data_IF_965450091052
#
_entry.id   IF_965450091052
#
_cell.length_a   1.000
_cell.length_b   1.000
_cell.length_c   1.000
_cell.angle_alpha   90.00
_cell.angle_beta   90.00
_cell.angle_gamma   90.00
#
_symmetry.space_group_name_H-M   'P 1'
#
loop_
_entity.id
_entity.type
_entity.pdbx_description
1 polymer ?
#
# COMPACT_ATOMS: atom_id res chain seq x y z
N UNK A 1 33.69 -2.69 48.22
CA UNK A 1 32.54 -1.81 47.48
C UNK A 1 32.48 -1.72 45.85
N UNK A 2 33.68 -1.39 45.42
CA UNK A 2 34.28 -1.04 43.78
C UNK A 2 33.52 -2.12 42.77
N UNK A 3 34.16 -3.80 43.41
CA UNK A 3 33.68 -4.78 42.77
C UNK A 3 32.40 -4.64 42.14
N UNK A 4 32.01 -4.58 43.00
CA UNK A 4 29.83 -4.91 42.40
C UNK A 4 29.88 -3.39 41.34
N UNK A 5 30.45 -2.69 41.77
CA UNK A 5 29.63 -1.26 40.62
C UNK A 5 30.58 -1.33 39.75
N UNK A 6 31.48 -2.47 39.51
CA UNK A 6 32.05 -2.95 37.97
C UNK A 6 31.58 -3.74 37.36
N UNK A 7 31.11 -4.83 38.13
CA UNK A 7 30.25 -6.00 38.04
C UNK A 7 28.81 -5.19 37.17
N UNK A 8 27.84 -3.98 37.85
CA UNK A 8 26.90 -3.45 37.36
C UNK A 8 26.89 -3.02 36.00
N UNK A 9 28.15 -2.02 36.21
CA UNK A 9 28.35 -1.43 35.00
C UNK A 9 28.38 -2.24 33.70
N UNK A 10 29.34 -3.45 33.95
CA UNK A 10 29.00 -4.65 32.84
C UNK A 10 27.96 -5.14 32.62
N UNK A 11 27.25 -5.22 33.22
CA UNK A 11 25.77 -5.99 32.77
C UNK A 11 24.79 -4.81 31.91
N UNK A 12 25.04 -3.41 32.50
CA UNK A 12 23.99 -2.66 31.68
C UNK A 12 24.51 -2.65 30.33
N UNK A 13 26.35 -2.15 30.00
CA UNK A 13 26.54 -2.15 28.96
C UNK A 13 26.03 -3.36 27.79
N UNK A 14 25.95 -4.64 28.71
CA UNK A 14 25.76 -6.04 28.08
C UNK A 14 24.42 -5.75 27.53
N UNK A 15 23.15 -4.95 28.45
CA UNK A 15 21.69 -5.00 27.76
C UNK A 15 21.97 -4.14 26.56
N UNK A 16 22.57 -2.82 26.78
CA UNK A 16 22.60 -2.00 25.52
C UNK A 16 22.46 -2.23 24.30
N UNK A 17 23.09 -3.41 23.97
CA UNK A 17 24.03 -4.04 22.62
C UNK A 17 22.52 -5.03 21.84
N UNK A 18 21.31 -5.07 22.69
CA UNK A 18 20.51 -6.42 22.35
C UNK A 18 19.33 -5.82 21.85
N UNK A 19 19.54 -4.31 21.37
CA UNK A 19 18.36 -3.84 20.78
C UNK A 19 18.72 -4.61 19.13
N UNK A 20 18.02 -5.55 19.03
CA UNK A 20 17.93 -6.72 17.40
C UNK A 20 16.43 -6.01 17.07
N UNK A 21 16.26 -4.99 16.02
CA UNK A 21 15.43 -4.83 15.38
C UNK A 21 15.06 -6.21 14.95
N UNK A 22 14.25 -6.53 15.22
CA UNK A 22 13.36 -7.94 14.69
C UNK A 22 12.77 -7.22 13.05
N UNK A 23 13.16 -7.34 12.19
CA UNK A 23 12.67 -7.42 11.12
C UNK A 23 11.69 -8.32 10.80
N UNK A 24 10.25 -8.30 11.49
CA UNK A 24 9.37 -8.76 11.14
C UNK A 24 9.03 -8.92 9.82
N UNK A 25 9.25 -10.12 9.31
CA UNK A 25 8.59 -10.49 7.82
C UNK A 25 6.73 -9.68 7.79
N UNK A 26 6.56 -8.80 7.24
CA UNK A 26 5.30 -8.21 7.02
C UNK A 26 4.54 -9.45 7.06
N UNK A 27 3.55 -9.49 7.41
CA UNK A 27 2.01 -10.55 7.32
C UNK A 27 1.32 -10.36 6.00
N UNK A 28 1.43 -10.83 5.16
CA UNK A 28 0.50 -10.55 4.15
C UNK A 28 -0.46 -10.33 4.31
N UNK A 29 -1.50 -9.28 3.88
CA UNK A 29 -2.70 -8.84 4.63
C UNK A 29 -3.60 -8.64 2.99
N UNK A 30 -5.00 -9.30 3.26
CA UNK A 30 -5.83 -9.43 2.03
C UNK A 30 -6.96 -8.34 1.88
N UNK A 31 -6.59 -7.72 0.68
CA UNK A 31 -7.37 -6.42 0.12
C UNK A 31 -7.84 -6.51 -1.20
N UNK A 32 -8.61 -5.10 -1.85
CA UNK A 32 -8.69 -5.42 -2.98
C UNK A 32 -8.25 -4.48 -3.75
N UNK A 33 -7.87 -4.60 -5.28
CA UNK A 33 -7.30 -3.59 -6.11
C UNK A 33 -7.91 -3.37 -7.08
N UNK A 34 -8.59 -1.85 -7.98
CA UNK A 34 -8.68 -1.92 -8.89
C UNK A 34 -7.42 -0.79 -10.29
N UNK A 35 -8.03 -0.39 -10.96
CA UNK A 35 -7.48 0.75 -11.37
C UNK A 35 -7.85 1.66 -12.13
N UNK A 36 -6.67 2.58 -11.86
CA UNK A 36 -7.58 4.31 -12.76
C UNK A 36 -7.32 3.88 -14.51
N UNK A 37 -8.74 3.85 -15.05
CA UNK A 37 -8.55 4.14 -16.60
C UNK A 37 -8.03 5.31 -16.79
N UNK A 38 -6.85 5.63 -17.55
CA UNK A 38 -6.61 7.24 -17.77
C UNK A 38 -7.73 7.50 -19.05
N UNK A 39 -8.70 7.38 -19.41
CA UNK A 39 -9.67 7.82 -20.25
C UNK A 39 -9.52 9.16 -20.75
N UNK A 40 -9.16 10.47 -19.87
CA UNK A 40 -8.45 11.34 -20.90
C UNK A 40 -7.73 12.11 -20.24
N UNK A 41 -6.17 12.84 -20.54
CA UNK A 41 -5.24 12.73 -19.82
C UNK A 41 -5.14 14.28 -18.90
N UNK A 42 -5.79 14.21 -18.18
CA UNK A 42 -6.44 15.44 -17.04
C UNK A 42 -7.33 15.05 -16.01
N UNK A 43 -6.36 15.26 -15.07
CA UNK A 43 -7.28 15.62 -13.59
C UNK A 43 -7.14 15.08 -12.26
N UNK A 44 -5.54 14.06 -12.27
CA UNK A 44 -4.82 13.80 -11.13
C UNK A 44 -3.89 14.94 -11.37
N UNK A 45 -3.62 16.15 -10.91
CA UNK A 45 -2.61 16.64 -11.19
C UNK A 45 -1.99 17.10 -9.58
N UNK A 46 -2.59 17.11 -8.58
CA UNK A 46 -2.85 16.99 -7.11
C UNK A 46 -3.68 15.59 -6.47
N UNK A 47 -2.87 14.47 -6.16
CA UNK A 47 -3.25 13.65 -5.52
C UNK A 47 -3.45 14.21 -3.65
N UNK A 48 -4.51 13.92 -3.16
CA UNK A 48 -4.78 13.27 -1.79
C UNK A 48 -3.99 14.27 -0.53
N UNK A 49 -2.24 13.40 -1.25
CA UNK A 49 -1.20 13.83 -0.64
C UNK A 49 -0.12 15.10 -0.44
N UNK A 50 -0.62 16.31 -1.60
CA UNK A 50 -0.26 17.03 -1.96
C UNK A 50 0.99 17.26 -2.44
N UNK A 51 1.46 16.30 -3.22
CA UNK A 51 3.22 16.03 -3.63
C UNK A 51 3.18 17.13 -5.28
N UNK A 52 2.26 17.81 -5.17
CA UNK A 52 1.76 18.73 -6.95
C UNK A 52 1.39 18.07 -7.47
N UNK A 53 2.39 17.74 -8.85
CA UNK A 53 1.96 17.29 -10.00
C UNK A 53 2.68 15.76 -10.30
N UNK A 54 1.97 14.80 -9.97
CA UNK A 54 1.86 13.16 -9.77
C UNK A 54 3.41 12.94 -11.02
N UNK A 55 2.62 13.50 -12.16
CA UNK A 55 3.74 13.28 -13.38
C UNK A 55 4.55 13.53 -13.41
N UNK A 56 4.82 14.55 -13.04
CA UNK A 56 6.25 15.22 -13.22
C UNK A 56 7.49 14.42 -12.01
N UNK A 57 6.66 13.61 -11.04
CA UNK A 57 7.65 12.52 -10.14
C UNK A 57 7.49 11.55 -10.65
N UNK A 58 8.69 10.31 -10.29
CA UNK A 58 8.53 8.99 -10.41
C UNK A 58 7.10 8.67 -9.93
N UNK A 59 6.31 9.01 -8.60
CA UNK A 59 5.41 8.78 -8.36
C UNK A 59 4.40 8.47 -9.13
N UNK A 60 4.13 9.06 -10.22
CA UNK A 60 2.71 8.56 -10.81
C UNK A 60 2.59 7.39 -11.76
N UNK A 61 3.93 6.62 -11.79
CA UNK A 61 3.99 5.68 -12.38
C UNK A 61 3.64 4.32 -11.39
N UNK A 62 3.96 4.50 -10.23
CA UNK A 62 3.66 3.43 -9.61
C UNK A 62 3.01 3.90 -8.53
N UNK A 63 2.22 4.67 -8.49
CA UNK A 63 0.96 5.43 -7.47
C UNK A 63 0.29 4.39 -7.01
N UNK A 64 -0.75 4.43 -5.66
CA UNK A 64 -2.31 4.40 -5.43
C UNK A 64 -2.81 5.29 -4.70
N UNK A 65 -4.08 5.54 -4.75
CA UNK A 65 -5.18 5.63 -3.56
C UNK A 65 -5.76 4.83 -2.65
N UNK A 66 -5.99 5.31 -1.35
CA UNK A 66 -6.28 4.30 -0.59
C UNK A 66 -7.31 4.29 -0.39
N UNK A 67 -8.52 3.37 0.07
CA UNK A 67 -9.35 2.90 0.89
C UNK A 67 -9.74 4.51 2.12
N UNK A 68 -10.49 4.60 2.54
CA UNK A 68 -10.86 5.42 3.59
C UNK A 68 -10.03 4.63 4.78
N UNK A 69 -10.21 3.17 5.44
CA UNK A 69 -9.58 3.08 6.32
C UNK A 69 -7.78 2.78 6.42
N UNK A 70 -7.43 2.55 5.28
CA UNK A 70 -5.94 2.65 4.99
C UNK A 70 -5.54 4.03 4.56
N UNK A 71 -6.26 4.79 3.78
CA UNK A 71 -5.47 5.87 3.86
C UNK A 71 -5.66 6.89 5.29
N UNK A 72 -6.05 6.46 6.57
CA UNK A 72 -6.26 7.04 7.87
C UNK A 72 -6.03 8.79 7.96
N UNK A 73 -7.08 9.29 7.26
CA UNK A 73 -6.88 10.63 7.48
C UNK A 73 -5.37 11.28 7.29
N UNK A 74 -4.97 10.50 5.97
CA UNK A 74 -3.59 11.25 5.18
C UNK A 74 -2.43 10.49 6.50
N UNK A 75 -2.36 10.24 6.88
CA UNK A 75 -1.19 9.44 8.11
C UNK A 75 -0.57 8.49 7.25
N UNK A 76 -1.38 8.07 5.82
CA UNK A 76 0.00 6.91 5.16
C UNK A 76 0.05 7.19 3.83
N UNK A 77 0.20 8.81 3.86
CA UNK A 77 0.74 9.51 3.09
C UNK A 77 2.16 9.07 2.18
N UNK A 78 2.71 8.69 0.82
CA UNK A 78 4.27 8.46 0.94
C UNK A 78 4.45 7.02 1.53
N UNK A 79 3.66 6.54 2.42
CA UNK A 79 3.96 4.92 2.67
C UNK A 79 3.97 3.82 1.61
N UNK A 80 4.87 3.30 0.98
CA UNK A 80 5.22 2.40 0.21
C UNK A 80 4.32 0.65 0.88
N UNK A 81 3.75 -0.07 0.02
CA UNK A 81 3.13 -1.28 -0.30
C UNK A 81 3.60 -2.11 -1.31
N UNK A 82 3.98 -3.35 -1.10
CA UNK A 82 3.90 -4.65 -1.59
C UNK A 82 3.20 -4.98 -2.16
N UNK A 83 1.98 -5.02 -2.86
CA UNK A 83 0.97 -5.75 -3.27
C UNK A 83 1.40 -7.09 -4.44
N UNK A 84 0.70 -7.80 -4.49
CA UNK A 84 0.26 -8.74 -5.08
C UNK A 84 -1.02 -9.48 -5.49
N UNK A 85 -1.07 -10.28 -6.90
CA UNK A 85 -2.37 -10.63 -7.38
C UNK A 85 -2.79 -11.85 -6.58
N UNK A 86 -4.14 -12.44 -6.46
CA UNK A 86 -4.24 -13.81 -5.51
C UNK A 86 -5.68 -13.99 -5.88
N UNK A 87 -5.51 -15.53 -5.59
CA UNK A 87 -6.76 -16.19 -5.65
C UNK A 87 -8.04 -15.81 -7.40
N UNK A 88 -7.14 -15.19 -8.16
CA UNK A 88 -7.92 -15.34 -9.22
C UNK A 88 -7.06 -15.65 -10.48
N UNK A 89 -7.41 -17.04 -11.35
CA UNK A 89 -6.57 -17.74 -12.55
C UNK A 89 -6.63 -16.70 -13.97
N UNK A 90 -8.07 -16.04 -13.89
CA UNK A 90 -8.30 -15.48 -15.35
C UNK A 90 -7.49 -14.14 -15.31
N UNK A 91 -7.45 -13.29 -14.31
CA UNK A 91 -7.13 -12.20 -13.85
C UNK A 91 -5.39 -11.84 -13.45
N UNK A 92 -5.04 -12.09 -12.41
CA UNK A 92 -3.90 -12.57 -12.30
C UNK A 92 -2.88 -13.22 -13.01
N UNK A 93 -1.62 -12.78 -12.99
CA UNK A 93 -0.56 -12.62 -14.09
C UNK A 93 -0.31 -14.03 -13.22
N UNK A 94 0.61 -14.93 -14.15
CA UNK A 94 0.97 -16.25 -13.79
C UNK A 94 2.12 -16.19 -12.73
N UNK A 95 2.20 -17.10 -11.84
CA UNK A 95 3.15 -16.73 -10.71
C UNK A 95 3.25 -15.92 -9.65
N UNK A 96 2.24 -15.41 -9.86
CA UNK A 96 1.88 -13.48 -8.98
C UNK A 96 2.52 -12.90 -8.42
N UNK A 97 3.57 -12.52 -9.70
CA UNK A 97 4.45 -11.23 -9.44
C UNK A 97 3.94 -10.19 -8.38
N UNK A 98 4.56 -9.44 -7.93
CA UNK A 98 4.22 -8.52 -6.65
C UNK A 98 4.87 -7.05 -7.90
N UNK A 99 4.53 -5.85 -6.97
CA UNK A 99 4.98 -4.58 -7.47
C UNK A 99 4.72 -3.81 -5.99
N UNK A 100 5.48 -2.88 -5.90
CA UNK A 100 5.80 -1.76 -5.13
C UNK A 100 5.11 -0.55 -5.50
N UNK A 101 3.85 -0.11 -4.90
CA UNK A 101 3.31 1.37 -5.05
C UNK A 101 3.64 1.67 -4.02
N UNK A 102 3.70 3.86 -4.23
CA UNK A 102 3.54 4.76 -2.92
C UNK A 102 1.74 5.15 -3.19
N UNK A 103 2.00 5.62 -1.87
CA UNK A 103 0.20 6.19 -1.17
C UNK A 103 0.51 7.77 -2.16
N UNK A 104 0.28 8.06 -2.77
CA UNK A 104 -0.12 9.34 -3.53
C UNK A 104 -1.51 10.21 -3.13
N UNK A 105 -2.47 9.10 -3.23
CA UNK A 105 -4.11 9.69 -3.23
C UNK A 105 -5.07 9.06 -2.39
N UNK A 106 -6.20 9.75 -2.33
CA UNK A 106 -7.35 9.52 -1.07
C UNK A 106 -8.34 8.67 -2.22
N UNK A 107 -8.65 7.25 -2.29
CA UNK A 107 -9.75 6.99 -2.83
C UNK A 107 -10.86 7.47 -2.22
N UNK A 108 -11.95 7.78 -2.85
CA UNK A 108 -13.25 8.66 -2.15
C UNK A 108 -14.21 7.49 -1.81
N UNK A 109 -14.91 7.55 -1.04
CA UNK A 109 -15.88 6.31 -0.95
C UNK A 109 -17.11 7.02 -1.49
N UNK A 110 -18.10 6.05 -2.52
CA UNK A 110 -19.48 6.20 -2.80
C UNK A 110 -20.38 5.33 -2.11
N UNK A 111 -20.96 5.92 -1.31
CA UNK A 111 -22.00 5.41 -0.31
C UNK A 111 -23.30 5.00 -1.05
N UNK A 112 -23.40 5.50 -2.37
CA UNK A 112 -24.68 5.01 -3.33
C UNK A 112 -24.32 3.52 -3.93
N UNK A 113 -23.19 3.39 -3.98
CA UNK A 113 -22.78 1.88 -4.34
C UNK A 113 -22.51 1.19 -3.66
N UNK A 114 -22.83 -0.56 -3.56
CA UNK A 114 -22.24 -1.45 -3.12
C UNK A 114 -20.85 -1.60 -3.65
N UNK A 115 -20.09 -2.56 -2.18
CA UNK A 115 -18.98 -2.70 -2.48
C UNK A 115 -18.61 -3.16 -3.63
N UNK A 116 -19.62 -4.36 -3.64
CA UNK A 116 -19.35 -5.10 -5.05
C UNK A 116 -19.60 -4.68 -6.13
N UNK A 117 -20.03 -3.22 -6.42
CA UNK A 117 -20.64 -2.66 -8.06
C UNK A 117 -20.22 -1.08 -7.73
N UNK A 118 -18.87 -0.70 -7.28
CA UNK A 118 -18.41 0.55 -7.61
C UNK A 118 -18.61 1.47 -5.97
N UNK A 119 -18.76 0.79 -5.48
CA UNK A 119 -18.38 0.99 -3.92
C UNK A 119 -17.54 0.42 -3.21
N UNK A 120 -16.24 0.28 -4.04
CA UNK A 120 -15.04 -0.81 -3.80
C UNK A 120 -14.25 0.40 -2.29
N UNK A 121 -14.19 1.59 -2.17
CA UNK A 121 -13.66 2.39 -1.34
C UNK A 121 -14.27 2.68 -0.16
N UNK A 122 -15.42 2.07 -0.28
CA UNK A 122 -16.68 2.70 1.41
C UNK A 122 -15.88 1.74 2.40
N UNK A 123 -15.94 2.34 3.40
CA UNK A 123 -15.14 1.94 4.95
C UNK A 123 -16.56 0.65 5.22
N UNK A 124 -15.81 -0.58 5.21
CA UNK A 124 -14.53 -0.76 6.21
C UNK A 124 -13.34 -1.82 5.06
N UNK A 125 -14.15 -1.91 3.76
CA UNK A 125 -13.06 -2.25 2.50
C UNK A 125 -11.69 -1.61 2.90
N UNK A 126 -10.96 -2.72 2.69
CA UNK A 126 -9.35 -2.41 2.79
C UNK A 126 -9.37 -2.63 0.93
N UNK A 127 -8.85 -1.22 0.10
CA UNK A 127 -8.72 -1.26 -1.24
C UNK A 127 -7.71 -0.32 -1.46
N UNK A 128 -7.16 -0.59 -2.72
CA UNK A 128 -6.01 -0.20 -3.08
C UNK A 128 -6.45 0.44 -5.02
N UNK A 129 -6.24 1.60 -5.13
CA UNK A 129 -7.19 2.27 -6.48
C UNK A 129 -5.30 2.66 -6.62
N UNK A 130 -5.35 1.59 -7.82
CA UNK A 130 -4.31 1.61 -8.26
C UNK A 130 -3.77 2.14 -9.70
N UNK A 131 -2.78 2.92 -10.08
CA UNK A 131 -2.04 3.81 -11.43
C UNK A 131 -2.40 2.37 -12.22
N UNK A 132 -2.81 2.15 -13.60
CA UNK A 132 -2.81 1.77 -14.73
C UNK A 132 -1.32 1.05 -15.44
N UNK A 133 -0.44 1.37 -14.70
CA UNK A 133 0.90 0.50 -15.08
C UNK A 133 1.30 -0.27 -13.68
N UNK A 134 0.94 0.13 -13.05
CA UNK A 134 1.50 -0.65 -11.43
C UNK A 134 0.35 -2.07 -11.84
N UNK A 135 -0.97 -2.11 -11.97
CA UNK A 135 -1.87 -2.79 -11.96
C UNK A 135 -1.56 -3.76 -12.93
N UNK A 136 -1.13 -3.60 -14.19
CA UNK A 136 -0.39 -4.28 -15.36
C UNK A 136 0.60 -5.05 -14.90
N UNK A 137 1.49 -4.93 -13.44
CA UNK A 137 2.42 -5.63 -13.29
C UNK A 137 2.12 -7.35 -12.14
N UNK A 138 0.41 -6.85 -12.14
CA UNK A 138 0.00 -7.72 -11.28
C UNK A 138 -0.91 -8.69 -11.86
N UNK A 139 -1.74 -7.85 -12.68
CA UNK A 139 -3.57 -8.72 -13.05
C UNK A 139 -3.17 -7.80 -14.38
N UNK A 140 -4.48 -8.91 -15.55
CA UNK A 140 -5.09 -8.14 -16.52
C UNK A 140 -5.40 -6.89 -16.51
N UNK A 141 -5.61 -6.49 -17.23
CA UNK A 141 -6.61 -5.01 -17.03
C UNK A 141 -7.62 -5.01 -18.06
N UNK A 142 -8.45 -5.96 -18.07
CA UNK A 142 -10.19 -6.63 -18.30
C UNK A 142 -10.80 -6.98 -17.42
N UNK A 143 -10.15 -6.56 -15.76
CA UNK A 143 -10.43 -7.03 -14.18
C UNK A 143 -11.48 -5.60 -13.71
N UNK A 144 -12.54 -5.57 -13.57
CA UNK A 144 -12.91 -4.27 -13.00
C UNK A 144 -12.13 -4.17 -11.35
N UNK A 145 -12.05 -4.93 -10.77
CA UNK A 145 -11.47 -5.66 -9.36
C UNK A 145 -11.00 -6.80 -9.49
N UNK A 146 -9.66 -7.08 -8.60
CA UNK A 146 -9.05 -8.70 -8.49
C UNK A 146 -8.47 -8.46 -6.50
N UNK A 147 -8.55 -9.57 -6.23
CA UNK A 147 -8.06 -9.71 -4.77
C UNK A 147 -6.69 -10.34 -5.09
N UNK A 148 -6.29 -8.87 -3.73
CA UNK A 148 -4.90 -9.05 -3.72
C UNK A 148 -4.38 -9.17 -2.40
N UNK A 149 -2.81 -9.34 -2.27
CA UNK A 149 -2.23 -9.38 -1.08
C UNK A 149 -1.19 -8.55 -0.88
N UNK A 150 -1.39 -7.62 0.41
CA UNK A 150 -0.48 -6.72 0.01
C UNK A 150 0.32 -6.30 2.01
N UNK A 151 1.66 -6.11 1.78
CA UNK A 151 2.33 -5.45 3.02
C UNK A 151 2.80 -4.25 3.19
N UNK A 152 3.82 -4.00 4.16
CA UNK A 152 4.16 -2.92 4.14
C UNK A 152 5.93 -2.72 4.10
#
# INVERSE_FOLDING_TARGET
>A
MGVLQSIFLYLVLLQACIKVSSYRDEEWKSATATYIQDKDGSLITEGACGYGDIHKVDYGKYSTGLSTILFNKGSTCGACYEIRCVDHILWCLIGSPSVVVTVTDFCAPNYGLSSDYGGWCNFPSEHFEMSEAAFAEIAKRKSDIVPIQYRR
#
